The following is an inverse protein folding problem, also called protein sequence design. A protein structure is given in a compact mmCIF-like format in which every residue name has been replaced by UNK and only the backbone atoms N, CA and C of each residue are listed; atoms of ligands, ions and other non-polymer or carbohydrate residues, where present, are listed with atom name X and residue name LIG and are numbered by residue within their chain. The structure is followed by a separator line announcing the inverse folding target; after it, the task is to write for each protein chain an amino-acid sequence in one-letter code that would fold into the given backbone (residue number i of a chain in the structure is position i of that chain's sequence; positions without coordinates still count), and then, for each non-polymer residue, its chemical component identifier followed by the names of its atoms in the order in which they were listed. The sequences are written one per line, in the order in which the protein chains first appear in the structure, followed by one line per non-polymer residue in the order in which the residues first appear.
data_IF_521221553298
#
_entry.id   IF_521221553298
#
_cell.length_a   1.000
_cell.length_b   1.000
_cell.length_c   1.000
_cell.angle_alpha   90.00
_cell.angle_beta   90.00
_cell.angle_gamma   90.00
#
_symmetry.space_group_name_H-M   'P 1'
#
loop_
_entity.id
_entity.type
_entity.pdbx_description
1 polymer ?
#
# COMPACT_ATOMS: atom_id res chain seq x y z
N UNK A 1 12.45 5.40 14.46
CA UNK A 1 12.45 4.33 13.82
C UNK A 1 10.84 3.99 14.78
N UNK A 2 9.87 3.89 13.80
CA UNK A 2 8.45 3.61 14.73
C UNK A 2 8.53 2.11 14.99
N UNK A 3 8.69 2.16 16.29
CA UNK A 3 8.64 0.32 17.06
C UNK A 3 7.54 0.12 16.25
N UNK A 4 7.01 -1.18 15.21
CA UNK A 4 6.20 -1.85 14.74
C UNK A 4 6.15 -2.92 15.76
N UNK A 5 4.94 -2.43 16.60
CA UNK A 5 4.93 -3.84 17.23
C UNK A 5 4.34 -5.35 16.47
N UNK A 6 4.49 -6.20 16.86
CA UNK A 6 4.06 -7.11 15.75
C UNK A 6 2.87 -7.41 16.50
N UNK A 7 1.30 -7.67 16.78
CA UNK A 7 0.23 -8.15 17.38
C UNK A 7 -0.19 -9.21 16.27
N UNK A 8 -0.17 -10.64 16.74
CA UNK A 8 -0.45 -11.59 15.94
C UNK A 8 -1.84 -11.80 16.37
N UNK A 9 -2.94 -11.28 17.18
CA UNK A 9 -4.04 -11.23 17.60
C UNK A 9 -4.63 -10.22 16.62
N UNK A 10 -3.88 -9.61 16.48
CA UNK A 10 -4.51 -8.06 15.65
C UNK A 10 -4.28 -8.57 13.92
N UNK A 11 -5.44 -8.78 13.58
CA UNK A 11 -5.45 -9.14 12.13
C UNK A 11 -4.32 -7.90 11.12
N UNK A 12 -4.26 -6.47 11.41
CA UNK A 12 -3.25 -5.57 10.62
C UNK A 12 -2.01 -6.21 10.72
N UNK A 13 -1.59 -5.78 11.84
CA UNK A 13 -0.87 -5.96 12.74
C UNK A 13 0.72 -7.38 12.57
N UNK A 14 -0.03 -8.69 12.06
CA UNK A 14 0.34 -9.60 11.46
C UNK A 14 1.64 -9.77 10.84
N UNK A 15 1.67 -8.33 9.84
CA UNK A 15 2.67 -8.70 9.23
C UNK A 15 2.98 -7.17 9.13
N UNK A 16 4.38 -6.64 9.14
CA UNK A 16 4.70 -5.10 8.66
C UNK A 16 4.28 -4.59 7.67
N UNK A 17 4.44 -3.22 7.56
CA UNK A 17 4.41 -2.31 6.15
C UNK A 17 4.77 -3.01 5.21
N UNK A 18 6.29 -3.34 5.55
CA UNK A 18 7.12 -3.72 3.82
C UNK A 18 6.37 -5.06 3.66
N UNK A 19 6.19 -6.18 4.52
CA UNK A 19 5.80 -7.44 4.51
C UNK A 19 4.12 -7.36 3.53
N UNK A 20 3.49 -6.38 4.34
CA UNK A 20 2.51 -6.13 3.23
C UNK A 20 2.02 -5.68 2.14
N UNK A 21 2.78 -4.91 1.65
CA UNK A 21 3.37 -4.71 0.38
C UNK A 21 4.10 -5.90 -0.64
N UNK A 22 5.17 -6.47 -0.11
CA UNK A 22 5.69 -7.75 -0.59
C UNK A 22 4.39 -8.59 -0.85
N UNK A 23 3.31 -8.88 -0.10
CA UNK A 23 2.48 -9.92 -0.09
C UNK A 23 1.25 -9.00 -1.10
N UNK A 24 1.34 -8.26 -1.32
CA UNK A 24 0.61 -7.25 -2.46
C UNK A 24 0.78 -7.80 -4.14
N UNK A 25 2.32 -7.30 -3.70
CA UNK A 25 2.96 -7.73 -4.83
C UNK A 25 2.68 -8.93 -5.73
N UNK A 26 2.78 -9.71 -4.63
CA UNK A 26 3.25 -11.38 -4.88
C UNK A 26 1.82 -11.85 -5.68
N UNK A 27 0.23 -11.55 -4.71
CA UNK A 27 -0.94 -11.40 -5.05
C UNK A 27 -0.95 -11.12 -6.42
N UNK A 28 -0.83 -9.42 -6.94
CA UNK A 28 -0.72 -9.22 -8.04
C UNK A 28 -0.54 -9.84 -9.07
N UNK A 29 1.14 -10.35 -9.06
CA UNK A 29 1.89 -10.83 -10.15
C UNK A 29 0.88 -12.63 -10.25
N UNK A 30 0.37 -12.96 -9.48
CA UNK A 30 -0.49 -14.11 -8.93
C UNK A 30 -1.93 -13.99 -10.12
N UNK A 31 -2.43 -12.70 -9.74
CA UNK A 31 -3.58 -12.28 -10.20
C UNK A 31 -3.39 -12.54 -12.12
N UNK A 32 -2.66 -11.18 -12.28
CA UNK A 32 -2.19 -11.21 -13.65
C UNK A 32 -2.07 -12.60 -14.58
N UNK A 33 -1.00 -13.60 -13.72
CA UNK A 33 -1.08 -14.46 -14.21
C UNK A 33 -1.96 -16.00 -14.99
N UNK A 34 -3.05 -15.64 -13.31
CA UNK A 34 -4.58 -16.32 -13.66
C UNK A 34 -5.10 -15.77 -14.62
N UNK A 35 -5.59 -14.42 -15.00
CA UNK A 35 -5.93 -13.71 -15.91
C UNK A 35 -5.77 -13.88 -17.49
N UNK A 36 -4.62 -13.75 -17.82
CA UNK A 36 -3.77 -14.52 -19.12
C UNK A 36 -3.87 -15.86 -18.96
N UNK A 37 -4.09 -16.57 -17.99
CA UNK A 37 -4.32 -18.11 -17.83
C UNK A 37 -5.50 -18.47 -18.53
N UNK A 38 -6.70 -17.72 -18.69
CA UNK A 38 -7.82 -17.60 -18.93
C UNK A 38 -8.68 -17.97 -17.38
N UNK A 39 -8.38 -18.11 -16.13
CA UNK A 39 -9.26 -17.30 -14.89
C UNK A 39 -9.32 -15.99 -14.78
N UNK A 40 -10.17 -15.30 -15.35
CA UNK A 40 -10.67 -13.63 -15.24
C UNK A 40 -11.06 -13.67 -14.02
N UNK A 41 -11.82 -14.69 -13.43
CA UNK A 41 -12.17 -14.28 -12.42
C UNK A 41 -11.19 -14.41 -11.06
N UNK A 42 -10.56 -15.64 -11.65
CA UNK A 42 -9.48 -15.13 -9.81
C UNK A 42 -8.48 -14.51 -10.13
N UNK A 43 -8.46 -13.62 -11.35
CA UNK A 43 -7.84 -12.52 -11.80
C UNK A 43 -8.48 -11.41 -11.24
N UNK A 44 -9.32 -11.16 -11.04
CA UNK A 44 -10.30 -9.76 -10.77
C UNK A 44 -10.41 -9.98 -9.32
N UNK A 45 -10.78 -11.10 -8.61
CA UNK A 45 -11.11 -11.29 -7.00
C UNK A 45 -9.15 -11.30 -6.38
N UNK A 46 -7.94 -11.50 -7.22
CA UNK A 46 -6.87 -11.69 -6.75
C UNK A 46 -6.31 -9.85 -6.96
N UNK A 47 -6.60 -9.35 -8.11
CA UNK A 47 -6.58 -7.75 -8.20
C UNK A 47 -6.85 -6.49 -7.20
N UNK A 48 -8.45 -6.86 -6.70
CA UNK A 48 -8.81 -6.51 -5.42
C UNK A 48 -8.18 -6.70 -4.19
N UNK A 49 -8.12 -8.08 -4.02
CA UNK A 49 -7.14 -8.59 -2.59
C UNK A 49 -5.88 -7.80 -3.25
N UNK A 50 -5.23 -7.90 -3.86
CA UNK A 50 -3.53 -7.33 -3.84
C UNK A 50 -4.27 -5.65 -3.29
N UNK A 51 -4.62 -4.99 -4.28
CA UNK A 51 -4.94 -3.39 -3.96
C UNK A 51 -5.34 -3.53 -2.30
N UNK A 52 -6.30 -4.29 -1.84
CA UNK A 52 -6.51 -3.88 -0.57
C UNK A 52 -5.19 -4.46 0.85
N UNK A 53 -4.36 -5.37 0.33
CA UNK A 53 -3.28 -5.86 0.80
C UNK A 53 -2.28 -5.01 0.81
N UNK A 54 -1.94 -3.73 0.01
CA UNK A 54 -1.33 -2.69 0.01
C UNK A 54 -1.64 -1.93 0.94
N UNK A 55 -2.69 -1.73 0.60
CA UNK A 55 -3.53 -0.32 1.58
C UNK A 55 -3.85 -0.73 3.22
N UNK A 56 -3.22 -2.07 3.64
CA UNK A 56 -2.89 -2.46 4.75
C UNK A 56 -1.65 -2.16 5.26
N UNK A 57 -0.70 -1.63 4.44
CA UNK A 57 0.47 -0.80 4.89
C UNK A 57 0.47 0.42 4.99
N UNK A 58 -0.21 0.88 4.23
CA UNK A 58 -0.92 2.70 4.73
C UNK A 58 -1.76 2.49 5.97
N UNK A 59 -2.49 1.95 5.91
CA UNK A 59 -3.05 1.75 7.71
C UNK A 59 -2.47 1.32 8.55
N UNK A 60 -1.49 1.18 8.63
CA UNK A 60 -0.15 0.94 9.76
C UNK A 60 0.33 2.07 9.99
N UNK A 61 0.78 3.05 9.00
CA UNK A 61 1.51 4.27 9.08
C UNK A 61 0.39 5.37 9.38
N UNK A 62 -0.71 5.05 9.24
CA UNK A 62 -1.61 6.61 9.18
C UNK A 62 -2.89 5.44 9.28
N UNK A 63 -3.21 5.46 10.63
CA UNK A 63 -4.63 4.65 10.89
C UNK A 63 -5.72 5.60 10.33
N UNK A 64 -6.61 4.88 9.99
CA UNK A 64 -8.25 5.45 9.92
C UNK A 64 -8.85 4.21 10.00
N UNK A 65 -9.90 4.41 10.94
CA UNK A 65 -11.30 3.41 11.04
C UNK A 65 -11.87 3.26 10.08
N UNK A 66 -12.11 4.62 9.16
CA UNK A 66 -12.75 4.84 8.27
C UNK A 66 -13.36 3.58 7.18
N UNK A 67 -11.85 3.42 7.08
CA UNK A 67 -11.53 2.65 5.81
C UNK A 67 -12.10 0.61 6.48
N UNK A 68 -12.46 0.60 7.53
CA UNK A 68 -13.19 -0.46 7.71
C UNK A 68 -12.13 -2.03 7.67
N UNK A 69 -12.63 -2.90 7.20
CA UNK A 69 -11.48 -4.05 7.80
C UNK A 69 -11.75 -5.29 6.41
N UNK A 70 -12.25 -5.03 5.21
CA UNK A 70 -12.03 -5.93 4.51
C UNK A 70 -11.35 -5.13 3.36
N UNK A 71 -10.88 -5.82 2.25
CA UNK A 71 -9.69 -5.27 1.37
C UNK A 71 -10.53 -4.40 0.52
N UNK A 72 -11.93 -4.91 -0.36
CA UNK A 72 -12.23 -3.75 -1.09
C UNK A 72 -13.25 -2.59 0.26
N UNK A 73 -13.39 -2.71 1.36
CA UNK A 73 -13.72 -1.64 2.05
C UNK A 73 -12.64 -0.62 1.74
N UNK A 74 -11.25 -1.16 1.91
CA UNK A 74 -10.36 -0.08 2.24
C UNK A 74 -10.27 0.52 0.37
N UNK A 75 -10.65 0.43 -0.19
CA UNK A 75 -10.20 0.48 -1.79
C UNK A 75 -11.47 1.48 -1.97
N UNK A 76 -12.56 1.68 -1.29
CA UNK A 76 -13.89 1.96 -1.66
C UNK A 76 -13.30 3.34 -0.57
N UNK A 77 -12.74 3.63 0.16
CA UNK A 77 -12.84 4.28 1.25
C UNK A 77 -11.64 5.34 0.66
N UNK A 78 -10.44 5.23 -0.14
CA UNK A 78 -9.29 5.09 -0.65
C UNK A 78 -10.17 6.28 -1.75
N UNK A 79 -11.03 5.41 -2.68
CA UNK A 79 -11.74 5.80 -3.98
C UNK A 79 -12.77 7.47 -3.51
N UNK A 80 -12.86 7.38 -2.24
CA UNK A 80 -13.55 8.52 -1.70
C UNK A 80 -12.41 9.90 -1.15
N UNK A 81 -11.28 9.95 -0.87
CA UNK A 81 -10.66 10.59 0.05
C UNK A 81 -10.35 11.59 -0.92
N UNK A 82 -10.95 13.11 -0.74
CA UNK A 82 -10.67 14.21 -1.49
C UNK A 82 -8.84 14.36 -1.49
N UNK A 83 -7.96 13.67 -0.37
CA UNK A 83 -7.10 14.29 0.19
C UNK A 83 -5.53 13.38 -0.75
N UNK A 84 -6.33 12.80 -1.63
CA UNK A 84 -5.70 11.01 -2.90
C UNK A 84 -5.98 11.94 -3.60
N UNK A 85 -4.62 11.66 -4.77
CA UNK A 85 -4.74 12.33 -6.02
C UNK A 85 -5.86 11.66 -6.98
N UNK A 86 -6.27 12.56 -7.43
CA UNK A 86 -7.64 11.77 -8.62
C UNK A 86 -6.67 10.48 -9.31
N UNK A 87 -5.77 10.95 -9.82
CA UNK A 87 -5.13 9.39 -11.17
C UNK A 87 -5.79 8.02 -9.86
N UNK A 88 -5.06 8.00 -8.49
CA UNK A 88 -5.06 7.02 -7.38
C UNK A 88 -6.81 7.06 -6.87
N UNK A 89 -7.51 7.89 -7.09
CA UNK A 89 -9.44 7.99 -7.00
C UNK A 89 -9.82 7.06 -7.76
N UNK A 90 -9.24 7.74 -9.15
CA UNK A 90 -9.79 6.56 -10.32
C UNK A 90 -9.08 5.18 -10.74
N UNK A 91 -7.94 5.37 -10.66
CA UNK A 91 -7.65 3.63 -10.06
C UNK A 91 -8.00 2.66 -9.34
N UNK A 92 -8.69 3.01 -8.03
CA UNK A 92 -9.65 2.51 -6.42
C UNK A 92 -10.45 2.05 -7.84
N UNK A 93 -11.57 3.22 -8.52
CA UNK A 93 -12.75 3.22 -9.25
C UNK A 93 -12.56 1.91 -10.14
N UNK A 94 -11.54 1.58 -11.16
CA UNK A 94 -11.21 0.84 -11.69
C UNK A 94 -11.31 -0.73 -11.59
N UNK A 95 -10.38 -0.79 -10.34
CA UNK A 95 -10.14 -2.01 -9.57
C UNK A 95 -11.65 -2.34 -8.99
N UNK A 96 -12.59 -1.91 -8.08
CA UNK A 96 -13.57 -1.46 -7.64
C UNK A 96 -15.20 -2.15 -8.89
N UNK A 97 -14.88 -1.61 -10.24
CA UNK A 97 -15.52 -1.64 -11.15
C UNK A 97 -15.47 -3.47 -12.01
N UNK A 98 -14.04 -3.77 -11.72
CA UNK A 98 -13.78 -4.74 -12.35
C UNK A 98 -14.65 -6.04 -12.15
N UNK A 99 -14.89 -6.51 -13.16
CA UNK A 99 -15.70 -7.62 -13.04
C UNK A 99 -15.27 -9.13 -14.28
N UNK A 100 -15.82 -10.03 -14.01
CA UNK A 100 -14.86 -11.05 -14.91
C UNK A 100 -16.24 -11.11 -16.01
N UNK A 101 -15.99 -11.28 -17.17
CA UNK A 101 -16.54 -11.53 -18.60
C UNK A 101 -17.43 -12.63 -17.93
N UNK A 102 -18.91 -11.92 -18.01
CA UNK A 102 -20.13 -13.07 -17.77
C UNK A 102 -20.17 -14.17 -19.03
N UNK A 103 -20.64 -15.26 -18.44
CA UNK A 103 -20.78 -16.68 -19.43
C UNK A 103 -21.40 -16.15 -20.48
N UNK A 104 -21.08 -16.58 -21.58
CA UNK A 104 -22.17 -16.15 -23.28
C UNK A 104 -21.91 -15.47 -24.31
N UNK A 105 -21.53 -14.30 -23.99
CA UNK A 105 -20.87 -13.39 -24.66
C UNK A 105 -19.35 -13.40 -24.84
N UNK A 106 -19.42 -13.95 -26.41
CA UNK A 106 -17.75 -13.84 -27.17
C UNK A 106 -17.78 -12.70 -26.96
N UNK A 107 -16.90 -12.28 -25.73
CA UNK A 107 -16.33 -10.71 -25.92
C UNK A 107 -15.20 -10.29 -26.74
N UNK A 108 -15.56 -10.37 -27.65
CA UNK A 108 -14.79 -9.52 -28.83
C UNK A 108 -13.36 -8.32 -28.35
N UNK A 109 -13.78 -7.72 -26.69
CA UNK A 109 -12.74 -7.32 -26.13
C UNK A 109 -11.38 -7.67 -26.00
N UNK A 110 -10.49 -6.73 -26.74
CA UNK A 110 -9.47 -6.73 -27.22
C UNK A 110 -8.56 -7.19 -25.80
N UNK A 111 -7.34 -7.96 -25.77
CA UNK A 111 -6.48 -8.66 -24.70
C UNK A 111 -6.06 -7.29 -23.74
N UNK A 112 -6.30 -5.99 -24.15
CA UNK A 112 -6.11 -4.96 -23.49
C UNK A 112 -6.82 -4.75 -22.45
N UNK A 113 -8.46 -5.02 -21.98
CA UNK A 113 -9.11 -4.72 -21.49
C UNK A 113 -8.39 -5.17 -19.50
N UNK A 114 -7.75 -6.68 -19.49
CA UNK A 114 -7.33 -6.74 -17.87
C UNK A 114 -6.36 -5.98 -17.64
N UNK A 115 -5.37 -5.53 -18.88
CA UNK A 115 -4.15 -4.75 -18.45
C UNK A 115 -4.41 -3.60 -18.00
N UNK A 116 -5.85 -2.56 -18.26
CA UNK A 116 -5.99 -1.81 -17.33
C UNK A 116 -6.60 -2.14 -15.94
N UNK A 117 -7.35 -3.19 -15.79
CA UNK A 117 -7.27 -3.16 -14.49
C UNK A 117 -6.14 -3.63 -13.46
N UNK A 118 -5.20 -4.24 -13.97
CA UNK A 118 -3.58 -4.60 -13.56
C UNK A 118 -2.99 -3.34 -13.57
N UNK A 119 -2.85 -2.38 -14.14
CA UNK A 119 -1.94 -1.20 -13.90
C UNK A 119 -3.02 0.10 -12.94
N UNK A 120 -4.52 -0.11 -12.82
CA UNK A 120 -4.80 0.48 -11.85
C UNK A 120 -4.57 -0.37 -10.24
N UNK A 121 -4.62 -1.31 -10.34
CA UNK A 121 -4.42 -1.99 -9.02
C UNK A 121 -2.57 -2.23 -9.05
N UNK A 122 -1.65 -1.88 -10.01
CA UNK A 122 -0.35 -1.46 -9.64
C UNK A 122 -0.30 -0.03 -8.41
N UNK A 123 -1.17 1.23 -9.97
CA UNK A 123 -1.39 2.01 -8.80
C UNK A 123 -1.64 2.56 -7.65
N UNK A 124 -2.66 1.83 -6.73
CA UNK A 124 -3.53 1.95 -5.63
C UNK A 124 -2.40 1.25 -4.50
N UNK A 125 -1.14 -0.08 -5.29
CA UNK A 125 -0.69 -0.54 -4.23
C UNK A 125 1.39 0.43 -4.60
N UNK A 126 1.32 0.90 -5.25
CA UNK A 126 2.21 2.01 -5.42
C UNK A 126 2.10 3.32 -4.96
N UNK A 127 0.46 3.76 -4.55
CA UNK A 127 0.37 4.58 -3.38
C UNK A 127 0.05 4.07 -2.32
N UNK A 128 -0.02 3.00 -1.65
CA UNK A 128 -0.16 3.06 -0.44
C UNK A 128 1.31 2.75 0.03
N UNK A 129 2.64 1.96 -1.09
CA UNK A 129 3.85 2.28 -0.75
C UNK A 129 4.56 3.52 -0.60
N UNK A 130 4.29 4.62 -1.60
CA UNK A 130 4.95 6.18 -1.17
C UNK A 130 4.47 6.40 0.30
N UNK A 131 3.04 6.19 0.51
CA UNK A 131 2.82 6.32 2.11
C UNK A 131 3.62 6.08 3.22
N UNK A 132 3.99 4.55 2.98
CA UNK A 132 4.98 4.32 3.97
C UNK A 132 5.95 4.53 4.08
N UNK A 133 6.73 4.60 2.64
CA UNK A 133 8.08 5.73 2.36
C UNK A 133 8.06 7.11 3.26
N UNK A 134 6.97 7.69 2.88
CA UNK A 134 6.84 9.22 3.65
C UNK A 134 7.19 8.65 5.24
N UNK A 135 6.54 7.79 6.22
CA UNK A 135 6.40 7.83 7.20
C UNK A 135 7.89 7.45 7.69
N UNK A 136 8.68 6.17 6.65
CA UNK A 136 9.86 6.11 6.95
C UNK A 136 10.80 7.48 6.87
N UNK A 137 10.97 8.58 5.92
CA UNK A 137 11.79 9.17 5.55
C UNK A 137 11.52 10.44 6.67
N UNK A 138 10.36 10.43 7.43
CA UNK A 138 10.42 11.60 8.58
C UNK A 138 10.70 11.11 9.91
N UNK A 139 10.83 9.79 10.09
CA UNK A 139 11.15 9.03 11.08
C UNK A 139 12.81 9.29 11.15
N UNK A 140 13.73 9.38 10.21
CA UNK A 140 15.14 9.68 9.60
C UNK A 140 15.48 10.75 9.93
N UNK A 141 14.50 11.87 9.46
CA UNK A 141 15.03 13.25 9.80
C UNK A 141 14.94 13.40 10.80
N UNK A 142 14.08 13.17 11.43
CA UNK A 142 13.65 13.56 13.48
C UNK A 142 14.94 12.74 14.53
N UNK A 143 15.39 11.68 13.88
CA UNK A 143 16.43 11.17 14.49
C UNK A 143 17.96 11.90 14.22
N UNK A 144 18.23 12.62 13.32
CA UNK A 144 19.52 13.19 13.32
C UNK A 144 19.88 14.82 14.21
N UNK A 145 18.78 14.64 14.58
CA UNK A 145 18.66 16.20 15.75
C UNK A 145 19.62 16.54 16.96
N UNK A 146 20.07 14.94 17.01
CA UNK A 146 21.01 15.04 18.89
C UNK A 146 22.27 14.93 18.68
N UNK A 147 23.21 15.19 18.02
CA UNK A 147 24.67 15.36 17.98
C UNK A 147 25.48 16.58 18.09
N UNK A 148 25.94 17.10 19.60
CA UNK A 148 27.10 17.51 19.81
C UNK A 148 27.11 18.80 20.20
N UNK A 149 26.60 19.19 21.58
CA UNK A 149 27.68 20.29 21.99
C UNK A 149 28.42 19.62 23.26
N UNK A 150 29.48 18.71 23.24
CA UNK A 150 30.55 18.71 24.11
C UNK A 150 30.89 19.82 24.10
N UNK A 151 30.76 20.92 25.03
CA UNK A 151 32.03 22.01 25.01
C UNK A 151 33.02 21.65 25.93
N UNK A 152 34.08 21.02 24.87
CA UNK A 152 35.85 21.30 25.60
C UNK A 152 35.80 22.51 26.41
N UNK A 153 35.75 22.56 27.49
CA UNK A 153 36.24 23.51 28.35
C UNK A 153 37.55 22.86 29.34
N UNK A 154 38.31 23.36 28.22
CA UNK A 154 39.85 23.28 29.10
C UNK A 154 40.21 24.41 29.55
N UNK A 155 40.13 24.01 31.04
CA UNK A 155 41.02 24.71 31.98
C UNK A 155 42.32 25.00 31.95
N UNK A 156 42.25 26.26 31.77
CA UNK A 156 43.77 26.80 31.66
C UNK A 156 43.65 27.47 33.18
N UNK A 157 44.47 26.98 33.92
CA UNK A 157 44.63 27.41 35.44
C UNK A 157 46.59 27.51 35.45
N UNK A 158 46.83 28.60 35.73
CA UNK A 158 47.76 29.13 36.34
C UNK A 158 48.85 29.06 36.67
N UNK A 159 49.85 29.91 36.45
CA UNK A 159 51.26 30.21 37.59
C UNK A 159 51.05 31.43 37.76
N UNK A 160 51.32 31.91 39.34
CA UNK A 160 51.87 32.20 40.28
C UNK A 160 51.18 32.78 40.66
#
# INVERSE_FOLDING_TARGET
MSDFTRDKAHWLFRLSPDEWIAAALGELARAEKAWAGGDARGGVVGLKRAAGMGLNAALIVEPDETWGRTYVEHVEALSRDARVPEAVRAACQVVLDARPPGGDVVNLRTPRAHEHVVEAARDVVAHAWAVVRRHEGVDQATGDGTLDHATDETDEKNRD
#
